data_IF_551302561853
#
_entry.id   IF_551302561853
#
_cell.length_a   1.000
_cell.length_b   1.000
_cell.length_c   1.000
_cell.angle_alpha   90.00
_cell.angle_beta   90.00
_cell.angle_gamma   90.00
#
_symmetry.space_group_name_H-M   'P 1'
#
loop_
_entity.id
_entity.type
_entity.pdbx_description
1 polymer ?
#
# COMPACT_ATOMS: atom_id res chain seq x y z
N UNK A 1 5.97 -8.45 -3.47
CA UNK A 1 4.79 -8.06 -2.34
C UNK A 1 5.00 -7.32 -1.26
N UNK A 2 3.99 -6.80 -1.31
CA UNK A 2 3.61 -5.57 -0.21
C UNK A 2 3.79 -6.32 1.45
N UNK A 3 5.16 -5.64 2.21
CA UNK A 3 5.35 -5.66 3.78
C UNK A 3 4.73 -5.00 4.36
N UNK A 4 4.15 -4.79 5.18
CA UNK A 4 3.92 -3.87 6.69
C UNK A 4 5.16 -2.90 7.00
N UNK A 5 4.96 -1.87 6.98
CA UNK A 5 5.93 -0.36 6.94
C UNK A 5 5.87 0.23 5.28
N UNK A 6 5.66 -0.76 4.24
CA UNK A 6 5.74 -0.01 3.04
C UNK A 6 5.13 1.08 3.25
N UNK A 7 5.75 2.04 2.34
CA UNK A 7 4.62 3.25 2.07
C UNK A 7 3.77 2.82 0.44
N UNK A 8 3.32 3.45 -0.11
CA UNK A 8 1.76 3.29 -1.07
C UNK A 8 1.59 4.43 -1.55
N UNK A 9 1.16 4.72 -2.56
CA UNK A 9 -0.17 5.82 -3.58
C UNK A 9 -1.18 4.63 -4.42
N UNK A 10 -2.42 4.89 -3.97
CA UNK A 10 -3.28 4.65 -4.67
C UNK A 10 -3.46 4.83 -6.30
N UNK A 11 -3.62 4.14 -7.17
CA UNK A 11 -3.64 4.31 -8.50
C UNK A 11 -4.52 3.67 -8.80
N UNK A 12 -4.88 3.93 -10.41
CA UNK A 12 -6.00 3.99 -11.73
C UNK A 12 -7.18 3.31 -10.79
N UNK A 13 -8.01 4.07 -9.11
CA UNK A 13 -9.11 3.58 -9.35
C UNK A 13 -9.81 4.78 -8.45
N UNK A 14 -10.99 4.88 -8.00
CA UNK A 14 -12.27 5.92 -7.66
C UNK A 14 -11.36 6.58 -6.26
N UNK A 15 -10.86 5.75 -5.83
CA UNK A 15 -10.42 6.26 -4.01
C UNK A 15 -8.85 6.83 -4.56
N UNK A 16 -8.41 6.86 -5.64
CA UNK A 16 -7.25 7.63 -6.01
C UNK A 16 -7.42 8.64 -6.45
N UNK A 17 -8.55 9.06 -7.16
CA UNK A 17 -9.18 10.52 -7.47
C UNK A 17 -9.53 10.90 -6.22
N UNK A 18 -9.93 10.71 -5.03
CA UNK A 18 -10.49 10.98 -3.75
C UNK A 18 -9.30 11.43 -2.51
N UNK A 19 -8.46 10.66 -3.19
CA UNK A 19 -7.02 10.71 -2.48
C UNK A 19 -5.47 10.77 -3.16
N UNK A 20 -6.25 11.48 -3.79
CA UNK A 20 -4.91 12.07 -4.96
C UNK A 20 -3.53 12.26 -4.39
N UNK A 21 -2.84 12.06 -4.28
CA UNK A 21 -0.91 11.43 -4.04
C UNK A 21 -0.71 11.16 -2.70
N UNK A 22 -1.96 11.10 -2.19
CA UNK A 22 -1.75 10.52 -0.60
C UNK A 22 -1.01 9.34 -0.43
N UNK A 23 -0.10 9.58 0.70
CA UNK A 23 1.06 8.37 0.95
C UNK A 23 0.27 7.27 2.02
N UNK A 24 -0.08 6.11 1.73
CA UNK A 24 -0.40 5.55 2.99
C UNK A 24 0.87 4.12 3.51
N UNK A 25 0.35 3.75 4.56
CA UNK A 25 1.61 2.93 5.29
C UNK A 25 0.58 1.74 5.35
N UNK A 26 1.29 0.23 4.75
CA UNK A 26 0.82 -1.02 4.78
C UNK A 26 0.83 -1.27 6.48
N UNK A 27 0.15 -1.78 6.63
CA UNK A 27 -0.61 -2.16 8.22
C UNK A 27 -0.34 -3.80 8.63
N UNK A 28 -0.28 -4.03 7.20
CA UNK A 28 -0.23 -5.51 7.59
C UNK A 28 0.59 -5.61 6.34
N UNK A 29 1.69 -7.00 6.51
CA UNK A 29 1.97 -7.84 5.14
C UNK A 29 0.57 -8.02 3.92
N UNK A 30 0.75 -7.61 2.66
CA UNK A 30 0.14 -8.70 1.71
C UNK A 30 -0.24 -9.92 2.04
N UNK A 31 -1.95 -10.10 1.84
CA UNK A 31 -2.42 -11.60 2.29
C UNK A 31 -3.00 -11.60 0.87
N UNK A 32 -3.74 -13.25 1.09
CA UNK A 32 -4.55 -13.95 -0.18
C UNK A 32 -5.75 -13.93 0.05
N UNK A 33 -7.01 -13.95 -0.60
CA UNK A 33 -8.03 -14.33 -0.05
C UNK A 33 -8.82 -14.41 -1.37
N UNK A 34 -10.04 -15.54 -1.14
CA UNK A 34 -10.43 -16.08 -2.13
C UNK A 34 -9.67 -17.42 -2.79
N UNK A 35 -10.82 -18.11 -3.74
CA UNK A 35 -10.03 -19.42 -4.50
C UNK A 35 -10.01 -19.37 -5.99
N UNK A 36 -8.76 -19.44 -6.63
CA UNK A 36 -9.42 -19.94 -8.42
C UNK A 36 -9.42 -18.75 -9.12
N UNK A 37 -10.09 -18.74 -9.39
CA UNK A 37 -10.60 -17.31 -10.60
C UNK A 37 -11.01 -15.79 -9.61
N UNK A 38 -11.11 -16.16 -8.23
CA UNK A 38 -11.48 -15.00 -7.17
C UNK A 38 -10.75 -14.75 -6.27
N UNK A 39 -8.93 -15.25 -6.61
CA UNK A 39 -8.49 -14.87 -5.39
C UNK A 39 -7.90 -13.83 -5.77
N UNK A 40 -7.82 -12.65 -4.58
CA UNK A 40 -7.46 -11.49 -4.59
C UNK A 40 -5.68 -11.49 -3.48
N UNK A 41 -5.59 -10.63 -4.04
CA UNK A 41 -3.97 -10.11 -2.97
C UNK A 41 -4.76 -8.70 -2.54
N UNK A 42 -4.49 -9.50 -1.33
CA UNK A 42 -5.25 -7.53 -0.24
C UNK A 42 -4.16 -7.25 0.81
N UNK A 43 -3.83 -5.87 1.04
CA UNK A 43 -3.42 -5.36 2.09
C UNK A 43 -4.23 -4.51 3.03
N UNK A 44 -4.29 -4.77 4.42
CA UNK A 44 -4.98 -3.51 5.32
C UNK A 44 -3.32 -1.98 5.27
N UNK A 45 -3.84 -0.99 5.30
CA UNK A 45 -3.69 0.62 5.39
C UNK A 45 -4.32 1.20 6.07
N UNK A 46 -3.08 1.93 7.00
CA UNK A 46 -3.04 2.57 8.04
C UNK A 46 -4.41 3.87 7.79
N UNK A 47 -5.53 4.15 8.47
CA UNK A 47 -6.47 5.02 8.27
C UNK A 47 -7.42 4.82 7.29
N UNK A 48 -7.34 3.55 6.56
CA UNK A 48 -7.99 3.02 5.51
C UNK A 48 -8.88 1.87 6.19
N UNK A 49 -10.80 1.91 6.07
CA UNK A 49 -11.53 1.43 6.68
C UNK A 49 -11.32 -0.25 6.22
N UNK A 50 -10.91 -0.65 5.66
CA UNK A 50 -11.08 -2.22 4.62
C UNK A 50 -9.53 -2.69 4.13
N UNK A 51 -9.73 -3.38 3.80
CA UNK A 51 -8.59 -3.94 3.06
C UNK A 51 -8.64 -3.60 1.99
N UNK A 52 -7.40 -3.45 1.41
CA UNK A 52 -7.39 -2.68 0.05
C UNK A 52 -6.49 -3.76 -0.92
N UNK A 53 -7.01 -3.43 -2.77
CA UNK A 53 -6.57 -4.29 -3.45
C UNK A 53 -5.03 -3.92 -3.86
N UNK A 54 -4.05 -4.89 -3.87
CA UNK A 54 -2.66 -4.77 -3.84
C UNK A 54 -2.44 -3.77 -5.63
N UNK A 55 -3.10 -4.48 -6.67
CA UNK A 55 -2.97 -3.91 -7.83
C UNK A 55 -3.24 -2.82 -8.34
N UNK A 56 -3.86 -2.47 -7.36
CA UNK A 56 -4.28 -0.37 -7.24
C UNK A 56 -3.10 -0.05 -6.53
N UNK A 57 -2.25 -0.40 -6.03
CA UNK A 57 -0.97 0.38 -4.82
C UNK A 57 0.11 0.00 -5.02
N UNK A 58 0.90 1.17 -5.94
CA UNK A 58 2.25 1.76 -6.18
C UNK A 58 3.20 1.91 -4.75
N UNK A 59 4.30 0.99 -4.46
CA UNK A 59 5.11 1.23 -3.72
C UNK A 59 5.98 2.34 -3.95
N UNK A 60 6.05 3.32 -2.94
CA UNK A 60 6.92 4.69 -3.19
C UNK A 60 8.41 4.63 -2.33
N UNK A 61 9.25 5.18 -2.63
CA UNK A 61 10.38 4.92 -2.19
C UNK A 61 11.09 6.42 -1.76
N UNK A 62 10.47 7.40 -0.83
CA UNK A 62 10.74 8.60 -0.30
C UNK A 62 12.66 8.32 0.04
N UNK A 63 12.63 8.90 -0.75
CA UNK A 63 14.55 9.55 -0.81
C UNK A 63 14.56 10.53 -0.06
N UNK A 64 14.90 10.13 1.49
CA UNK A 64 15.57 11.38 2.33
C UNK A 64 15.87 11.25 4.26
N UNK A 65 14.80 9.62 3.97
CA UNK A 65 15.15 9.04 5.87
C UNK A 65 16.33 8.82 6.17
N UNK A 66 17.29 9.04 5.57
CA UNK A 66 18.44 8.47 5.63
C UNK A 66 19.49 9.06 5.94
N UNK A 67 19.75 10.88 5.76
CA UNK A 67 21.02 11.47 5.55
C UNK A 67 21.49 12.11 7.03
N UNK A 68 21.15 10.96 8.19
CA UNK A 68 21.80 11.27 9.64
C UNK A 68 22.10 10.25 10.32
N UNK A 69 21.94 8.95 9.40
CA UNK A 69 22.87 7.87 10.19
C UNK A 69 24.43 7.80 9.65
N UNK A 70 25.49 8.61 10.22
CA UNK A 70 26.70 8.36 10.22
C UNK A 70 27.47 9.61 10.04
N UNK A 71 27.44 10.31 10.88
CA UNK A 71 28.51 11.59 11.17
C UNK A 71 29.16 11.35 12.26
#
# INVERSE_FOLDING_TARGET
MLKKGDKVVMHTCMEAEIHDGKIWTCRTDEYIQGEGVYEQRLVFLDGFGSSFLVKYLQRVNLEGENTYANS
#
